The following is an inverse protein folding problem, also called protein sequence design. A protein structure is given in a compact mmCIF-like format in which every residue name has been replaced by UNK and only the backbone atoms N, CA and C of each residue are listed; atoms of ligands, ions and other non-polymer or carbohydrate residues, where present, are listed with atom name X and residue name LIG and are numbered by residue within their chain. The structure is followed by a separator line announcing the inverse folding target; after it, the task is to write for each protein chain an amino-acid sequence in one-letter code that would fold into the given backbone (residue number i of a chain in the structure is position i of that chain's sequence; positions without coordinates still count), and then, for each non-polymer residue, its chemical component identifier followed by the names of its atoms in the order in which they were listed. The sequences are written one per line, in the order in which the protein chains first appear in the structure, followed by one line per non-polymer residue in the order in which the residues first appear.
data_IF_831667769892
#
_entry.id   IF_831667769892
#
_cell.length_a   1.000
_cell.length_b   1.000
_cell.length_c   1.000
_cell.angle_alpha   90.00
_cell.angle_beta   90.00
_cell.angle_gamma   90.00
#
_symmetry.space_group_name_H-M   'P 1'
#
loop_
_entity.id
_entity.type
_entity.pdbx_description
1 polymer ?
#
# COMPACT_ATOMS: atom_id res chain seq x y z
N UNK A 1 -13.19 -1.34 -17.69
CA UNK A 1 -14.24 -2.10 -17.60
C UNK A 1 -14.71 -1.06 -16.07
N UNK A 2 -16.33 -0.93 -15.27
CA UNK A 2 -16.73 0.15 -14.72
C UNK A 2 -16.43 -0.87 -12.98
N UNK A 3 -16.08 -0.01 -12.21
CA UNK A 3 -15.64 -0.22 -10.69
C UNK A 3 -16.44 -1.25 -10.47
N UNK A 4 -18.28 -1.63 -10.11
CA UNK A 4 -18.94 -2.07 -9.99
C UNK A 4 -19.00 -2.94 -10.64
N UNK A 5 -18.47 -3.81 -10.97
CA UNK A 5 -18.09 -4.26 -12.13
C UNK A 5 -16.75 -5.24 -12.05
N UNK A 6 -15.49 -4.61 -11.58
CA UNK A 6 -14.20 -4.67 -10.97
C UNK A 6 -14.52 -5.52 -9.20
N UNK A 7 -15.28 -4.75 -9.13
CA UNK A 7 -15.43 -5.17 -7.70
C UNK A 7 -16.33 -6.31 -7.49
N UNK A 8 -16.48 -6.87 -8.13
CA UNK A 8 -17.13 -8.33 -8.31
C UNK A 8 -17.13 -9.26 -9.02
N UNK A 9 -16.33 -9.21 -10.25
CA UNK A 9 -15.27 -10.33 -11.37
C UNK A 9 -13.79 -10.10 -11.10
N UNK A 10 -13.32 -8.95 -10.70
CA UNK A 10 -12.23 -9.46 -10.94
C UNK A 10 -11.40 -10.65 -9.81
N UNK A 11 -10.11 -10.82 -10.73
CA UNK A 11 -9.36 -12.29 -10.18
C UNK A 11 -9.98 -12.99 -11.26
N UNK A 12 -9.30 -14.54 -11.19
CA UNK A 12 -9.50 -15.31 -11.81
C UNK A 12 -10.88 -16.15 -11.18
N UNK A 13 -11.90 -16.01 -12.49
CA UNK A 13 -12.59 -17.10 -12.39
C UNK A 13 -13.52 -17.29 -13.33
N UNK A 14 -14.16 -18.36 -13.72
CA UNK A 14 -14.88 -19.24 -12.69
C UNK A 14 -13.53 -20.15 -12.13
N UNK A 15 -13.67 -21.08 -10.91
CA UNK A 15 -12.61 -21.90 -10.56
C UNK A 15 -12.21 -23.11 -11.51
N UNK A 16 -11.23 -23.30 -11.93
CA UNK A 16 -11.16 -24.11 -13.24
C UNK A 16 -11.06 -25.14 -12.85
N UNK A 17 -11.13 -26.16 -11.48
CA UNK A 17 -10.93 -27.34 -11.47
C UNK A 17 -12.50 -27.72 -11.22
N UNK A 18 -13.44 -27.03 -10.84
CA UNK A 18 -14.75 -27.05 -9.93
C UNK A 18 -16.01 -26.64 -10.78
N UNK A 19 -15.66 -25.18 -11.38
CA UNK A 19 -16.71 -24.33 -11.96
C UNK A 19 -17.05 -23.19 -11.00
N UNK A 20 -16.59 -23.70 -9.72
CA UNK A 20 -17.23 -23.02 -8.60
C UNK A 20 -17.39 -21.23 -8.79
N UNK A 21 -18.08 -20.77 -8.87
CA UNK A 21 -18.72 -19.45 -9.08
C UNK A 21 -17.61 -18.40 -7.93
N UNK A 22 -17.77 -18.66 -6.41
CA UNK A 22 -16.90 -18.02 -5.35
C UNK A 22 -15.59 -19.02 -5.72
N UNK A 23 -14.36 -17.98 -4.98
CA UNK A 23 -13.14 -18.74 -4.73
C UNK A 23 -13.05 -19.70 -4.08
N UNK A 24 -12.66 -21.10 -3.85
CA UNK A 24 -12.76 -21.84 -2.73
C UNK A 24 -11.57 -21.36 -1.50
N UNK A 25 -11.93 -21.72 -0.28
CA UNK A 25 -10.83 -21.58 0.48
C UNK A 25 -9.69 -22.49 0.74
N UNK A 26 -8.43 -21.67 0.28
CA UNK A 26 -7.29 -22.66 0.04
C UNK A 26 -6.50 -22.64 1.44
N UNK A 27 -7.45 -23.61 2.59
CA UNK A 27 -6.44 -23.67 3.72
C UNK A 27 -5.71 -24.64 3.65
N UNK A 28 -4.97 -24.28 2.99
CA UNK A 28 -3.80 -25.60 2.90
C UNK A 28 -2.16 -24.72 2.72
N UNK A 29 -1.00 -25.49 3.71
CA UNK A 29 0.30 -24.21 4.13
C UNK A 29 1.16 -24.90 2.53
N UNK A 30 1.16 -26.27 1.86
CA UNK A 30 1.86 -26.26 0.91
C UNK A 30 0.80 -26.93 -0.68
N UNK A 31 1.94 -26.96 -1.35
CA UNK A 31 1.10 -27.15 -2.65
C UNK A 31 1.93 -28.73 -3.22
N UNK A 32 1.65 -29.08 -3.98
CA UNK A 32 2.28 -30.66 -4.66
C UNK A 32 3.06 -29.79 -5.93
N UNK A 33 4.64 -30.41 -5.63
CA UNK A 33 5.81 -30.19 -6.91
C UNK A 33 4.94 -31.15 -8.10
N UNK A 34 5.36 -30.69 -9.50
CA UNK A 34 5.19 -31.26 -10.15
C UNK A 34 6.48 -32.62 -10.42
N UNK A 35 7.62 -31.87 -10.17
CA UNK A 35 9.42 -31.82 -10.09
C UNK A 35 9.68 -30.92 -8.93
N UNK A 36 11.50 -30.79 -9.01
CA UNK A 36 11.79 -30.16 -8.02
C UNK A 36 11.87 -29.16 -8.89
N UNK A 37 11.78 -27.72 -8.14
CA UNK A 37 11.91 -26.16 -8.87
C UNK A 37 10.73 -26.48 -9.39
N UNK A 38 9.63 -26.81 -9.94
CA UNK A 38 8.38 -27.31 -10.67
C UNK A 38 7.03 -26.79 -10.04
N UNK A 39 6.94 -25.85 -10.28
CA UNK A 39 5.21 -25.87 -9.55
C UNK A 39 4.18 -25.53 -10.40
N UNK A 40 3.09 -25.40 -9.90
CA UNK A 40 1.76 -25.16 -10.99
C UNK A 40 1.34 -23.55 -10.44
N UNK A 41 2.39 -22.74 -10.03
CA UNK A 41 2.14 -21.29 -9.60
C UNK A 41 2.48 -21.57 -8.40
N UNK A 42 1.81 -22.76 -7.38
CA UNK A 42 1.90 -22.29 -5.94
C UNK A 42 2.91 -23.46 -5.58
N UNK A 43 3.73 -23.40 -4.69
CA UNK A 43 4.88 -23.56 -3.84
C UNK A 43 4.32 -23.60 -2.04
N UNK A 44 4.08 -22.49 -1.48
CA UNK A 44 3.54 -22.37 -0.02
C UNK A 44 3.16 -21.21 0.29
N UNK A 45 2.10 -21.26 0.89
CA UNK A 45 0.99 -20.26 1.15
C UNK A 45 1.31 -19.24 1.92
N UNK A 46 2.50 -19.29 2.43
CA UNK A 46 3.17 -17.57 2.81
C UNK A 46 3.52 -16.67 1.65
N UNK A 47 4.35 -17.66 0.56
CA UNK A 47 5.00 -17.17 -0.45
C UNK A 47 3.77 -16.51 -1.40
N UNK A 48 2.67 -17.71 -2.01
CA UNK A 48 1.21 -17.30 -2.73
C UNK A 48 0.42 -18.21 -2.35
N UNK A 49 -0.63 -17.74 -2.02
CA UNK A 49 -2.39 -18.59 -1.45
C UNK A 49 -3.26 -18.15 -2.52
N UNK A 50 -3.93 -18.80 -3.34
CA UNK A 50 -5.18 -19.33 -4.66
C UNK A 50 -6.34 -18.04 -4.03
N UNK A 51 -6.95 -18.30 -2.29
CA UNK A 51 -7.69 -17.39 -1.96
C UNK A 51 -7.00 -15.91 -2.01
N UNK A 52 -5.73 -15.62 -1.23
CA UNK A 52 -5.05 -14.39 -0.88
C UNK A 52 -5.12 -13.67 -2.11
N UNK A 53 -4.61 -14.17 -3.42
CA UNK A 53 -3.94 -13.72 -4.67
C UNK A 53 -5.62 -13.34 -5.03
N UNK A 54 -6.60 -13.74 -5.22
CA UNK A 54 -7.73 -12.98 -5.99
C UNK A 54 -8.28 -11.54 -5.10
N UNK A 55 -7.96 -11.59 -3.72
CA UNK A 55 -8.22 -10.34 -3.15
C UNK A 55 -7.11 -9.46 -3.71
N UNK A 56 -5.70 -9.70 -3.28
CA UNK A 56 -4.60 -9.22 -4.30
C UNK A 56 -5.10 -8.18 -5.64
N UNK A 57 -5.50 -9.08 -6.30
CA UNK A 57 -5.55 -8.65 -7.91
C UNK A 57 -7.03 -8.14 -7.70
N UNK A 58 -8.33 -8.26 -6.76
CA UNK A 58 -9.19 -7.66 -7.22
C UNK A 58 -8.59 -6.19 -6.47
N UNK A 59 -8.18 -5.98 -5.15
CA UNK A 59 -7.71 -4.82 -4.88
C UNK A 59 -6.39 -3.78 -5.66
N UNK A 60 -6.03 -4.46 -6.45
CA UNK A 60 -5.10 -3.53 -7.46
C UNK A 60 -5.64 -3.33 -9.14
N UNK A 61 -6.83 -4.09 -8.90
CA UNK A 61 -7.66 -3.56 -10.31
C UNK A 61 -8.49 -2.51 -9.90
N UNK A 62 -8.73 -1.93 -8.90
CA UNK A 62 -9.98 -1.86 -8.06
C UNK A 62 -9.14 0.08 -8.27
N UNK A 63 -7.65 -0.11 -7.60
CA UNK A 63 -6.62 1.49 -7.47
C UNK A 63 -6.46 1.70 -8.94
N UNK A 64 -6.44 0.72 -9.72
CA UNK A 64 -6.20 1.19 -11.45
C UNK A 64 -4.44 0.55 -11.05
N UNK A 65 -3.86 0.24 -9.99
CA UNK A 65 -2.62 -0.69 -9.85
C UNK A 65 -2.31 -1.44 -10.14
N UNK A 66 -0.58 -2.12 -10.86
CA UNK A 66 -0.42 -3.37 -11.11
C UNK A 66 -0.32 -4.31 -10.13
N UNK A 67 -0.06 -4.26 -8.96
CA UNK A 67 -0.48 -5.75 -7.85
C UNK A 67 -0.52 -5.37 -6.71
N UNK A 68 -1.24 -6.18 -5.78
CA UNK A 68 -1.80 -5.73 -4.56
C UNK A 68 -0.91 -7.15 -3.74
N UNK A 69 -0.88 -6.57 -2.69
CA UNK A 69 -0.11 -7.31 -1.52
C UNK A 69 -1.15 -7.45 -0.22
N UNK A 70 -1.35 -8.79 0.35
CA UNK A 70 -2.87 -8.71 1.53
C UNK A 70 -1.50 -9.00 2.43
N UNK A 71 -2.08 -8.38 3.57
CA UNK A 71 -1.52 -8.33 4.92
C UNK A 71 -1.75 -8.60 6.23
N UNK A 72 -1.99 -9.23 7.40
CA UNK A 72 -1.99 -9.15 8.28
C UNK A 72 -2.95 -8.23 9.28
N UNK A 73 -2.39 -7.23 9.10
CA UNK A 73 -3.12 -5.26 9.50
C UNK A 73 -2.80 -4.41 8.42
N UNK A 74 -2.73 -3.73 9.08
CA UNK A 74 -3.16 -2.29 8.06
C UNK A 74 -1.49 -1.90 8.44
N UNK A 75 -1.19 -1.96 10.00
CA UNK A 75 0.13 -1.74 10.43
C UNK A 75 1.48 -2.84 9.95
N UNK A 76 0.84 -3.86 9.55
CA UNK A 76 2.08 -4.90 9.40
C UNK A 76 2.44 -4.62 7.34
N UNK A 77 0.96 -3.99 6.79
CA UNK A 77 1.55 -3.53 5.48
C UNK A 77 2.39 -2.17 5.55
N UNK A 78 1.91 -0.97 6.68
CA UNK A 78 2.71 -0.09 6.52
C UNK A 78 4.51 -0.07 7.30
N UNK A 79 4.29 -1.04 8.47
CA UNK A 79 5.92 -1.68 8.35
C UNK A 79 6.11 -2.31 7.44
N UNK A 80 5.90 -2.97 6.66
CA UNK A 80 6.43 -3.59 5.64
C UNK A 80 7.25 -2.94 4.46
N UNK A 81 6.20 -1.48 4.24
CA UNK A 81 6.60 -0.51 3.30
C UNK A 81 7.78 0.38 4.21
N UNK A 82 7.87 0.77 5.33
CA UNK A 82 9.01 1.21 5.50
C UNK A 82 10.40 0.02 5.55
N UNK A 83 10.12 -1.19 5.18
CA UNK A 83 11.24 -1.99 5.20
C UNK A 83 11.80 -1.69 3.82
N UNK A 84 11.36 -1.21 2.77
CA UNK A 84 11.95 -1.15 1.78
C UNK A 84 13.12 0.34 1.44
N UNK A 85 12.84 1.09 2.97
CA UNK A 85 13.85 2.34 3.44
C UNK A 85 15.25 1.08 3.91
N UNK A 86 15.96 2.17 3.86
CA UNK A 86 17.64 1.83 4.63
C UNK A 86 18.22 2.34 5.59
N UNK A 87 18.41 1.96 7.45
CA UNK A 87 19.03 2.61 8.30
C UNK A 87 19.66 4.22 7.82
N UNK A 88 19.33 5.61 8.26
CA UNK A 88 19.61 6.58 7.73
C UNK A 88 18.37 7.27 6.74
N UNK A 89 17.59 6.46 5.96
CA UNK A 89 16.71 7.04 5.02
C UNK A 89 15.90 8.13 5.95
N UNK A 90 15.54 9.11 5.52
CA UNK A 90 14.55 10.09 5.78
C UNK A 90 13.27 10.07 5.15
N UNK A 91 11.89 10.21 6.00
CA UNK A 91 10.92 10.00 5.69
C UNK A 91 10.19 11.05 5.89
N UNK A 92 9.09 12.13 5.25
CA UNK A 92 8.57 12.94 5.91
C UNK A 92 6.60 12.66 5.36
N UNK A 93 6.28 12.73 6.30
CA UNK A 93 4.74 12.28 6.85
C UNK A 93 3.92 13.36 6.81
N UNK A 94 2.88 13.81 7.25
CA UNK A 94 1.56 14.27 7.62
C UNK A 94 1.81 14.20 9.21
N UNK A 95 1.24 15.62 9.36
CA UNK A 95 1.35 15.69 11.09
C UNK A 95 0.19 15.17 11.74
N UNK A 96 -0.90 14.77 10.76
CA UNK A 96 -2.03 14.49 10.81
C UNK A 96 -2.12 13.36 10.31
N UNK A 97 -1.86 12.20 10.94
CA UNK A 97 -2.49 10.53 10.47
C UNK A 97 -2.70 9.63 11.42
N UNK A 98 -3.22 8.45 10.94
CA UNK A 98 -3.66 7.40 12.37
C UNK A 98 -2.29 7.46 13.34
N UNK A 99 -2.56 7.52 14.65
CA UNK A 99 -1.68 7.52 16.25
C UNK A 99 -0.97 5.86 15.79
N UNK A 100 -1.83 5.18 15.54
CA UNK A 100 -0.61 3.86 15.34
C UNK A 100 0.66 3.95 14.31
N UNK A 101 -0.12 4.90 13.14
CA UNK A 101 1.38 5.43 11.82
C UNK A 101 2.08 6.19 12.81
N UNK A 102 2.00 7.27 13.42
CA UNK A 102 2.75 8.02 14.13
C UNK A 102 3.42 7.08 15.27
N UNK A 103 2.85 6.53 15.85
CA UNK A 103 3.78 5.43 17.13
C UNK A 103 4.86 4.20 16.40
N UNK A 104 4.51 3.48 15.19
CA UNK A 104 5.23 3.14 14.42
C UNK A 104 6.39 3.50 13.85
N UNK A 105 5.93 5.01 13.20
CA UNK A 105 7.27 5.66 12.88
C UNK A 105 8.25 6.65 13.55
N UNK A 106 7.37 6.54 15.18
CA UNK A 106 8.56 8.00 15.74
C UNK A 106 9.08 6.68 17.12
N UNK A 107 8.22 5.76 17.22
CA UNK A 107 8.66 4.55 18.47
C UNK A 107 9.38 3.42 18.32
N UNK A 108 8.84 2.85 16.90
CA UNK A 108 9.62 2.12 16.43
C UNK A 108 10.60 1.88 15.27
N UNK A 109 10.18 2.51 14.01
CA UNK A 109 10.95 2.53 13.25
C UNK A 109 12.12 3.82 12.67
N UNK A 110 12.60 4.57 14.10
CA UNK A 110 13.81 5.48 14.73
C UNK A 110 14.29 4.74 15.21
N UNK A 111 14.09 3.70 15.90
CA UNK A 111 15.54 2.31 16.67
C UNK A 111 16.07 1.67 15.65
N UNK A 112 15.13 1.78 14.54
CA UNK A 112 15.82 0.69 13.40
C UNK A 112 16.46 2.07 12.58
N UNK A 113 17.08 3.35 13.08
CA UNK A 113 17.81 4.29 12.40
C UNK A 113 16.91 4.77 11.47
N UNK A 114 16.18 4.73 11.16
CA UNK A 114 14.69 5.87 10.16
C UNK A 114 15.05 6.89 10.85
N UNK A 115 14.83 8.30 9.99
CA UNK A 115 14.46 9.63 10.11
C UNK A 115 13.17 10.46 9.60
N UNK A 116 12.39 10.79 10.64
CA UNK A 116 10.87 11.52 10.08
C UNK A 116 10.96 12.69 10.38
N UNK A 117 9.88 13.22 9.37
CA UNK A 117 10.35 14.98 9.64
C UNK A 117 8.48 14.69 9.72
N UNK A 118 7.64 15.32 10.70
CA UNK A 118 6.04 15.33 10.70
C UNK A 118 5.70 16.87 10.26
N UNK A 119 4.93 17.40 9.31
CA UNK A 119 4.36 18.51 8.64
C UNK A 119 3.20 18.10 8.44
N UNK A 120 2.29 19.40 8.70
CA UNK A 120 1.02 19.84 7.40
C UNK A 120 1.50 19.81 5.98
N UNK A 121 0.93 18.98 4.79
CA UNK A 121 1.41 18.99 3.69
C UNK A 121 0.56 19.39 2.83
N UNK A 122 -0.25 21.27 3.51
CA UNK A 122 -0.77 21.94 2.81
C UNK A 122 0.06 22.77 1.72
N UNK A 123 1.46 23.01 2.11
CA UNK A 123 2.05 24.17 1.25
C UNK A 123 3.34 23.48 0.53
N UNK A 124 3.72 23.40 -0.72
CA UNK A 124 4.49 22.92 -1.25
C UNK A 124 5.89 23.25 -0.80
N UNK A 125 6.18 24.42 -0.98
CA UNK A 125 7.52 25.05 -0.32
C UNK A 125 8.07 25.02 0.92
N UNK A 126 6.86 24.41 1.85
CA UNK A 126 7.46 23.83 3.33
C UNK A 126 7.73 22.32 3.23
N UNK A 127 6.93 21.45 2.12
CA UNK A 127 7.14 19.87 1.65
C UNK A 127 9.12 20.54 1.35
N UNK A 128 9.61 21.06 0.31
CA UNK A 128 10.48 21.43 -0.22
C UNK A 128 11.72 21.62 0.31
N UNK A 129 11.07 22.71 1.72
CA UNK A 129 12.10 23.13 2.56
C UNK A 129 12.37 21.90 4.14
N UNK A 130 11.77 20.66 4.00
CA UNK A 130 11.63 19.85 4.37
C UNK A 130 12.94 18.50 4.28
N UNK A 131 12.72 18.57 2.93
CA UNK A 131 13.58 18.27 2.08
C UNK A 131 15.13 17.61 2.75
N UNK A 132 15.75 16.43 2.63
CA UNK A 132 16.89 16.40 2.88
C UNK A 132 18.00 15.78 2.14
N UNK A 133 19.12 15.56 2.15
CA UNK A 133 19.93 14.45 1.39
C UNK A 133 19.26 13.60 1.20
N UNK A 134 18.91 12.34 2.41
CA UNK A 134 18.92 11.32 2.30
C UNK A 134 16.95 11.11 2.81
N UNK A 135 16.38 11.97 2.62
CA UNK A 135 14.64 11.93 2.24
C UNK A 135 14.42 10.96 1.07
N UNK A 136 13.81 10.12 1.23
CA UNK A 136 13.28 8.73 0.02
C UNK A 136 11.86 9.15 0.00
N UNK A 137 11.15 8.83 0.88
CA UNK A 137 9.93 9.09 1.13
C UNK A 137 8.64 10.10 1.48
N UNK A 138 7.89 10.23 0.42
CA UNK A 138 6.85 11.20 1.38
C UNK A 138 5.57 10.58 1.91
N UNK A 139 4.83 10.57 2.73
CA UNK A 139 3.82 9.88 3.33
C UNK A 139 2.82 10.50 3.70
N UNK A 140 1.34 10.11 2.81
CA UNK A 140 0.17 10.88 2.85
C UNK A 140 -0.62 10.19 3.57
N UNK A 141 -1.42 11.06 4.33
CA UNK A 141 -3.04 10.25 4.25
C UNK A 141 -4.58 11.22 4.19
N UNK A 142 -5.18 11.39 3.47
CA UNK A 142 -6.11 12.29 2.51
C UNK A 142 -7.37 11.58 2.16
N UNK A 143 -8.73 11.50 3.31
CA UNK A 143 -8.47 12.43 4.22
C UNK A 143 -7.79 11.67 5.14
N UNK A 144 -7.02 13.05 6.49
CA UNK A 144 -6.48 12.07 7.90
C UNK A 144 -6.89 11.98 8.85
N UNK A 145 -6.61 10.95 9.70
CA UNK A 145 -7.35 11.10 10.77
C UNK A 145 -7.19 11.78 11.81
N UNK A 146 -7.53 12.07 12.63
CA UNK A 146 -8.89 12.08 12.67
C UNK A 146 -10.09 13.70 12.04
N UNK A 147 -8.91 14.34 11.89
CA UNK A 147 -9.49 15.60 11.73
C UNK A 147 -9.83 15.59 9.95
N UNK A 148 -9.78 15.06 9.36
CA UNK A 148 -10.36 15.04 7.80
C UNK A 148 -9.89 15.82 7.04
N UNK A 149 -7.98 16.58 7.24
CA UNK A 149 -7.29 17.15 6.33
C UNK A 149 -6.96 16.18 5.10
N UNK A 150 -7.58 17.45 4.16
CA UNK A 150 -7.08 17.24 2.67
C UNK A 150 -5.44 17.96 2.09
N UNK A 151 -5.30 16.72 1.35
CA UNK A 151 -3.86 16.90 1.09
C UNK A 151 -4.25 16.81 0.07
N UNK A 152 -3.84 18.13 -1.63
CA UNK A 152 -3.16 18.30 -2.66
C UNK A 152 -2.40 16.51 -3.21
N UNK A 153 -2.67 15.75 -3.92
CA UNK A 153 -2.56 14.84 -4.24
C UNK A 153 -1.38 15.11 -5.36
N UNK A 154 -1.50 15.78 -6.53
CA UNK A 154 -0.63 16.51 -7.40
C UNK A 154 0.30 16.79 -7.32
N UNK A 155 0.02 18.23 -6.30
CA UNK A 155 1.04 19.02 -5.77
C UNK A 155 2.37 18.11 -4.92
N UNK A 156 1.40 17.07 -3.93
CA UNK A 156 2.75 16.58 -3.20
C UNK A 156 3.62 15.29 -4.16
N UNK A 157 2.94 15.07 -5.24
CA UNK A 157 3.18 13.68 -6.45
C UNK A 157 4.54 14.40 -7.45
N UNK A 158 4.22 16.20 -7.56
CA UNK A 158 4.68 16.61 -8.43
C UNK A 158 6.56 16.95 -7.90
N UNK A 159 6.26 17.36 -6.72
CA UNK A 159 7.41 17.49 -5.63
C UNK A 159 8.29 16.14 -5.70
N UNK A 160 7.46 14.96 -5.02
CA UNK A 160 8.47 13.77 -4.96
C UNK A 160 8.77 13.43 -6.38
N UNK A 161 8.30 13.29 -7.65
CA UNK A 161 9.00 13.73 -8.90
C UNK A 161 10.03 13.72 -9.23
N UNK A 162 10.19 15.74 -8.59
CA UNK A 162 11.19 16.14 -8.64
C UNK A 162 12.67 15.69 -7.82
N UNK A 163 12.23 15.03 -6.97
CA UNK A 163 13.80 14.69 -6.27
C UNK A 163 13.28 13.39 -6.08
N UNK A 164 12.87 12.90 -6.87
CA UNK A 164 12.94 11.13 -7.10
C UNK A 164 12.68 10.39 -5.49
N UNK A 165 11.62 10.97 -4.91
CA UNK A 165 11.17 10.19 -3.46
C UNK A 165 9.88 9.33 -3.84
N UNK A 166 9.92 8.49 -3.32
CA UNK A 166 8.78 7.84 -3.18
C UNK A 166 7.62 8.32 -2.53
N UNK A 167 5.96 7.79 -3.23
CA UNK A 167 5.01 8.25 -2.73
C UNK A 167 4.28 7.51 -2.31
N UNK A 168 4.10 7.47 -1.21
CA UNK A 168 2.50 6.51 -0.21
C UNK A 168 1.68 7.18 0.37
N UNK A 169 0.70 6.53 0.29
CA UNK A 169 -0.47 7.45 0.59
C UNK A 169 -1.49 6.10 1.06
N UNK A 170 -1.86 6.62 2.48
CA UNK A 170 -3.08 5.55 3.70
C UNK A 170 -4.53 5.91 3.21
N UNK A 171 -5.35 5.77 1.66
CA UNK A 171 -6.43 5.95 1.23
C UNK A 171 -7.82 4.88 1.75
N UNK A 172 -7.19 4.32 2.95
CA UNK A 172 -8.44 4.09 4.14
C UNK A 172 -9.71 4.59 4.10
N UNK A 173 -9.48 6.28 4.44
CA UNK A 173 -10.51 6.89 4.49
C UNK A 173 -11.87 6.61 3.46
N UNK A 174 -10.89 6.93 2.12
CA UNK A 174 -11.45 7.69 0.28
C UNK A 174 -11.97 6.24 -0.07
N UNK A 175 -10.77 5.14 0.01
CA UNK A 175 -11.19 3.82 -0.70
C UNK A 175 -10.84 4.23 -2.21
N UNK A 176 -10.65 2.97 -2.47
CA UNK A 176 -10.53 2.78 -4.64
C UNK A 176 -12.09 3.26 -5.33
N UNK A 177 -13.11 3.38 -4.33
CA UNK A 177 -14.23 4.16 -4.97
C UNK A 177 -14.38 5.40 -5.07
N UNK A 178 -13.84 6.25 -4.04
CA UNK A 178 -14.00 7.73 -4.15
C UNK A 178 -12.23 8.31 -4.50
N UNK A 179 -11.49 8.28 -4.35
CA UNK A 179 -10.01 8.50 -5.02
C UNK A 179 -8.96 7.00 -5.33
N UNK A 180 -8.73 7.11 -6.16
CA UNK A 180 -7.52 6.09 -7.12
C UNK A 180 -5.95 6.88 -7.11
N UNK A 181 -5.30 7.35 -5.91
CA UNK A 181 -4.29 8.13 -6.07
C UNK A 181 -3.24 7.48 -6.73
N UNK A 182 -3.22 5.91 -7.38
CA UNK A 182 -2.20 5.79 -8.05
C UNK A 182 -2.38 6.47 -9.77
N UNK A 183 -3.55 6.82 -9.88
CA UNK A 183 -3.80 7.50 -11.37
C UNK A 183 -3.87 9.00 -11.46
N UNK A 184 -3.15 9.78 -9.89
CA UNK A 184 -2.68 10.99 -9.75
C UNK A 184 -1.10 10.62 -9.81
N UNK A 185 -0.66 9.59 -10.00
CA UNK A 185 1.04 9.11 -10.03
C UNK A 185 1.37 8.90 -8.96
N UNK A 186 0.77 8.54 -7.63
CA UNK A 186 1.31 7.49 -5.98
C UNK A 186 1.88 6.35 -6.36
N UNK A 187 3.16 6.20 -5.92
CA UNK A 187 3.70 5.35 -5.96
C UNK A 187 3.24 3.64 -5.29
N UNK A 188 2.94 3.56 -3.78
CA UNK A 188 2.00 3.22 -3.30
C UNK A 188 0.96 3.42 -2.19
N UNK A 189 0.15 2.55 -2.33
CA UNK A 189 -1.50 2.87 -1.94
C UNK A 189 -1.69 1.94 -0.70
N UNK A 190 -1.53 2.01 0.65
CA UNK A 190 -2.02 1.32 1.68
C UNK A 190 -3.47 1.78 1.98
N UNK A 191 -3.47 0.25 2.65
CA UNK A 191 -4.81 0.35 3.36
C UNK A 191 -5.17 -0.60 4.20
N UNK A 192 -5.93 -0.14 5.25
CA UNK A 192 -6.55 -0.83 6.41
C UNK A 192 -7.88 -1.39 6.51
N UNK A 193 -8.12 -2.58 5.33
CA UNK A 193 -8.88 -3.08 5.06
C UNK A 193 -10.14 -3.62 6.20
N UNK A 194 -9.83 -3.60 7.59
CA UNK A 194 -10.45 -3.42 8.84
C UNK A 194 -11.81 -3.04 8.76
#
# INVERSE_FOLDING_TARGET
MRFETIAIHAGDRPDATTGAISVPIHQTSTFVFEDVGKTRGWDYSRTANPTRKVLEDTIAQLEGGKAGFAFATGMAAETTVMHLLKTGDHVISGDDVYGGTYRLFQDVMRAFGLEFTFLRMDNGERIEEAIKPNTRMLWLETPSNPLLNIVDIEMVVDIAKKHKLLTVIDNTFATPYFLRPIEYGVDLVVHSTT
#
